data_IF_470036307244
#
_entry.id   IF_470036307244
#
_cell.length_a   1.000
_cell.length_b   1.000
_cell.length_c   1.000
_cell.angle_alpha   90.00
_cell.angle_beta   90.00
_cell.angle_gamma   90.00
#
_symmetry.space_group_name_H-M   'P 1'
#
loop_
_entity.id
_entity.type
_entity.pdbx_description
1 polymer ?
#
# COMPACT_ATOMS: atom_id res chain seq x y z
N UNK A 1 21.73 -7.54 13.16
CA UNK A 1 21.36 -6.92 13.77
C UNK A 1 20.93 -6.05 14.14
N UNK A 2 20.08 -5.59 15.08
CA UNK A 2 18.72 -4.72 15.35
C UNK A 2 19.49 -3.42 15.24
N UNK A 3 18.61 -2.09 14.32
CA UNK A 3 20.00 -0.71 14.66
C UNK A 3 19.04 -0.11 16.11
N UNK A 4 20.05 0.22 16.91
CA UNK A 4 19.28 0.79 17.95
C UNK A 4 19.11 2.31 18.08
N UNK A 5 19.22 2.31 17.10
CA UNK A 5 18.55 4.43 16.75
C UNK A 5 17.00 3.69 16.22
N UNK A 6 16.47 2.67 15.56
CA UNK A 6 15.71 2.28 15.25
C UNK A 6 14.70 1.93 16.38
N UNK A 7 13.22 1.91 16.87
CA UNK A 7 12.60 1.06 17.57
C UNK A 7 12.47 -0.39 17.05
N UNK A 8 13.17 -1.15 16.02
CA UNK A 8 13.03 -1.69 15.61
C UNK A 8 13.01 -3.23 15.65
N UNK A 9 12.23 -4.26 15.34
CA UNK A 9 11.89 -5.45 16.77
C UNK A 9 12.06 -6.93 15.71
N UNK A 10 13.22 -7.57 16.12
CA UNK A 10 13.80 -8.76 15.44
C UNK A 10 13.02 -9.80 16.00
N UNK A 11 12.38 -10.57 14.46
CA UNK A 11 11.71 -11.16 14.11
C UNK A 11 12.42 -12.69 14.22
N UNK A 12 11.89 -13.97 14.89
CA UNK A 12 12.95 -15.08 15.25
C UNK A 12 12.61 -15.76 13.50
N UNK A 13 13.23 -14.76 12.19
CA UNK A 13 13.02 -15.61 11.00
C UNK A 13 14.29 -15.51 10.89
N UNK A 14 14.71 -16.40 10.01
CA UNK A 14 16.86 -15.64 9.30
C UNK A 14 16.30 -15.35 8.21
N UNK A 15 16.83 -14.35 7.77
CA UNK A 15 17.32 -13.35 7.01
C UNK A 15 17.36 -14.27 5.48
N UNK A 16 16.92 -13.68 4.28
CA UNK A 16 17.05 -13.48 3.13
C UNK A 16 15.86 -13.67 2.04
N UNK A 17 15.65 -13.73 0.80
CA UNK A 17 14.90 -13.49 0.13
C UNK A 17 13.70 -14.58 -0.51
N UNK A 18 13.97 -15.67 0.53
CA UNK A 18 13.23 -17.11 0.04
C UNK A 18 12.52 -16.74 1.42
N UNK A 19 12.69 -16.54 2.46
CA UNK A 19 11.88 -16.02 3.81
C UNK A 19 10.94 -14.98 3.93
N UNK A 20 10.78 -14.43 3.28
CA UNK A 20 9.98 -12.91 3.17
C UNK A 20 8.81 -13.08 3.60
N UNK A 21 8.28 -14.12 3.24
CA UNK A 21 6.66 -14.87 3.38
C UNK A 21 6.67 -14.59 5.04
N UNK A 22 7.68 -15.61 5.49
CA UNK A 22 7.72 -16.20 6.68
C UNK A 22 7.79 -14.81 7.54
N UNK A 23 8.90 -13.49 7.27
CA UNK A 23 9.32 -12.66 8.27
C UNK A 23 7.70 -11.94 7.97
N UNK A 24 7.24 -11.75 6.94
CA UNK A 24 5.66 -10.74 6.64
C UNK A 24 4.38 -11.79 7.84
N UNK A 25 4.11 -12.70 7.96
CA UNK A 25 3.51 -13.73 8.85
C UNK A 25 4.07 -13.69 10.43
N UNK A 26 5.41 -13.35 10.52
CA UNK A 26 5.40 -13.58 12.28
C UNK A 26 5.88 -11.45 12.04
N UNK A 27 6.05 -10.66 11.24
CA UNK A 27 5.55 -9.29 11.68
C UNK A 27 3.79 -9.02 11.81
N UNK A 28 3.33 -10.03 10.93
CA UNK A 28 1.92 -9.02 11.54
C UNK A 28 0.85 -10.01 12.44
N UNK A 29 1.75 -11.32 13.06
CA UNK A 29 1.49 -12.19 14.71
C UNK A 29 1.94 -11.07 15.67
N UNK A 30 3.44 -10.61 15.07
CA UNK A 30 3.45 -9.83 16.23
C UNK A 30 2.84 -8.27 16.54
N UNK A 31 2.36 -7.45 15.27
CA UNK A 31 1.44 -6.77 14.96
C UNK A 31 -0.13 -6.88 15.65
N UNK A 32 -0.38 -7.64 15.77
CA UNK A 32 -1.29 -8.58 16.10
C UNK A 32 -1.87 -8.60 17.65
N UNK A 33 -0.51 -9.17 17.96
CA UNK A 33 -0.52 -9.58 19.62
C UNK A 33 -0.01 -8.31 20.26
N UNK A 34 0.44 -7.24 19.78
CA UNK A 34 1.06 -6.14 20.28
C UNK A 34 0.56 -4.65 20.23
N UNK A 35 0.11 -4.39 19.14
CA UNK A 35 -0.14 -2.91 18.51
C UNK A 35 -1.38 -3.10 17.32
N UNK A 36 -2.41 -4.08 17.37
CA UNK A 36 -3.83 -4.20 16.80
C UNK A 36 -4.40 -2.47 16.77
N UNK A 37 -4.25 -2.62 18.47
CA UNK A 37 -5.65 -1.99 18.82
C UNK A 37 -4.99 0.12 18.78
N UNK A 38 -3.62 -0.42 18.45
CA UNK A 38 -2.52 1.36 18.40
C UNK A 38 -2.57 2.02 17.07
N UNK A 39 -2.78 1.56 15.79
CA UNK A 39 -3.47 1.78 14.89
C UNK A 39 -4.54 1.45 13.63
N UNK A 40 -5.30 2.17 13.05
CA UNK A 40 -6.28 2.56 12.43
C UNK A 40 -6.33 1.45 11.30
N UNK A 41 -4.85 1.44 10.65
CA UNK A 41 -3.64 1.03 9.55
C UNK A 41 -2.89 0.84 9.57
N UNK A 42 -1.95 -0.71 8.72
CA UNK A 42 -0.78 -1.03 9.09
C UNK A 42 -0.37 -1.22 7.81
N UNK A 43 1.09 -0.51 7.35
CA UNK A 43 1.54 -0.39 6.24
C UNK A 43 2.66 -1.93 6.10
N UNK A 44 2.86 -2.28 5.47
CA UNK A 44 4.07 -2.74 4.76
C UNK A 44 5.15 -2.68 3.30
N UNK A 45 6.22 -2.33 3.33
CA UNK A 45 6.95 -1.20 2.53
C UNK A 45 8.16 -2.38 2.82
N UNK A 46 9.05 -2.13 1.63
CA UNK A 46 10.83 -2.53 1.71
C UNK A 46 11.46 -0.78 2.08
N UNK A 47 12.51 -1.44 2.79
CA UNK A 47 13.69 -0.39 2.76
C UNK A 47 14.36 0.96 1.91
N UNK A 48 13.99 0.26 0.72
CA UNK A 48 13.78 0.98 -0.32
C UNK A 48 12.46 1.68 -1.16
N UNK A 49 11.78 1.75 -0.28
CA UNK A 49 10.37 2.43 -0.88
C UNK A 49 10.58 3.87 0.10
N UNK A 50 9.97 4.70 -0.85
CA UNK A 50 9.96 6.10 -0.45
C UNK A 50 8.54 6.20 -0.52
N UNK A 51 7.70 6.88 0.72
CA UNK A 51 6.43 6.68 1.05
C UNK A 51 5.85 7.72 1.54
N UNK A 52 5.23 8.71 0.67
CA UNK A 52 4.54 10.00 1.41
C UNK A 52 3.29 9.90 2.04
N UNK A 53 3.30 9.36 3.37
CA UNK A 53 2.53 8.93 4.59
C UNK A 53 1.36 10.30 4.44
N UNK A 54 1.40 11.51 4.12
CA UNK A 54 0.52 12.40 3.79
C UNK A 54 -0.83 11.69 2.97
N UNK A 55 -0.11 11.85 1.80
CA UNK A 55 -1.10 11.08 0.74
C UNK A 55 -1.26 9.45 0.94
N UNK A 56 -1.05 8.95 1.77
CA UNK A 56 -1.65 7.53 2.20
C UNK A 56 -2.40 7.99 3.02
N UNK A 57 -2.76 8.61 3.89
CA UNK A 57 -3.36 9.36 5.13
C UNK A 57 -4.67 9.84 4.24
N UNK A 58 -4.48 10.72 3.42
CA UNK A 58 -5.58 11.21 2.52
C UNK A 58 -6.36 10.36 1.88
N UNK A 59 -5.81 9.10 0.83
CA UNK A 59 -6.14 8.64 0.29
C UNK A 59 -7.57 7.13 1.50
N UNK A 60 -6.88 7.24 2.22
CA UNK A 60 -7.15 6.09 3.60
C UNK A 60 -8.41 7.12 3.98
N UNK A 61 -8.81 8.09 4.08
CA UNK A 61 -9.77 9.41 4.81
C UNK A 61 -10.90 8.35 4.41
N UNK A 62 -11.57 8.35 3.13
CA UNK A 62 -12.89 7.88 2.79
C UNK A 62 -13.49 6.14 3.58
N UNK A 63 -12.26 5.26 3.66
CA UNK A 63 -12.26 4.34 4.26
C UNK A 63 -12.46 4.08 5.75
N UNK A 64 -13.49 3.01 6.15
CA UNK A 64 -13.44 2.41 7.52
C UNK A 64 -12.49 1.52 7.67
N UNK A 65 -11.84 2.03 9.25
CA UNK A 65 -10.31 0.94 9.40
C UNK A 65 -11.07 -0.66 9.56
N UNK A 66 -12.88 -0.73 10.23
CA UNK A 66 -13.15 -1.94 10.46
C UNK A 66 -13.62 -2.37 9.20
N UNK A 67 -13.54 -2.18 8.01
CA UNK A 67 -14.03 -2.86 7.09
C UNK A 67 -12.57 -3.72 6.49
N UNK A 68 -12.71 -4.96 6.22
CA UNK A 68 -11.75 -6.44 5.77
C UNK A 68 -11.25 -5.74 4.45
N UNK A 69 -10.55 -4.51 4.12
CA UNK A 69 -9.82 -3.65 2.71
C UNK A 69 -8.18 -3.73 2.89
N UNK A 70 -7.61 -3.79 1.76
CA UNK A 70 -6.30 -3.42 1.52
C UNK A 70 -6.05 -2.95 0.51
N UNK A 71 -4.92 -2.02 0.16
CA UNK A 71 -4.55 -1.41 -0.91
C UNK A 71 -3.21 -1.81 -1.42
N UNK A 72 -2.53 -0.99 -2.77
CA UNK A 72 -1.80 -0.79 -3.00
C UNK A 72 -1.73 -0.87 -4.34
N UNK A 73 -0.29 -1.40 -5.32
CA UNK A 73 -0.45 -1.51 -6.14
C UNK A 73 -0.79 -3.15 -6.54
N UNK A 74 -1.80 -2.75 -7.59
CA UNK A 74 -2.99 -4.31 -7.78
C UNK A 74 -2.40 -4.90 -8.42
N UNK A 75 -1.82 -6.22 -8.83
CA UNK A 75 -1.21 -6.96 -9.57
C UNK A 75 -2.74 -8.07 -10.11
N UNK A 76 -2.88 -8.51 -11.06
CA UNK A 76 -3.74 -9.56 -11.38
C UNK A 76 -2.89 -11.14 -11.75
N UNK A 77 -2.08 -11.85 -11.85
CA UNK A 77 -1.76 -13.27 -12.53
C UNK A 77 -2.11 -13.84 -11.73
N UNK A 78 -2.06 -13.76 -10.69
CA UNK A 78 -1.69 -15.18 -9.38
C UNK A 78 -3.20 -15.48 -8.34
N UNK A 79 -3.90 -14.20 -8.32
CA UNK A 79 -4.98 -13.99 -7.06
C UNK A 79 -6.20 -13.35 -7.86
N UNK A 80 -7.39 -14.15 -7.99
CA UNK A 80 -8.29 -13.91 -8.74
C UNK A 80 -8.96 -12.54 -8.46
N UNK A 81 -8.95 -11.77 -7.48
CA UNK A 81 -8.73 -10.56 -6.90
C UNK A 81 -8.14 -9.59 -7.41
N UNK A 82 -6.70 -10.39 -7.87
CA UNK A 82 -5.75 -9.91 -7.29
C UNK A 82 -4.87 -9.26 -5.95
N UNK A 83 -4.06 -8.99 -6.32
CA UNK A 83 -2.33 -9.07 -4.95
C UNK A 83 -2.27 -7.84 -5.44
N UNK A 84 -1.27 -7.07 -4.03
CA UNK A 84 -0.36 -6.02 -4.00
C UNK A 84 0.60 -6.12 -4.37
N UNK A 85 1.61 -5.63 -5.61
CA UNK A 85 3.23 -5.69 -4.93
C UNK A 85 3.58 -5.17 -3.92
N UNK A 86 4.79 -6.66 -3.36
CA UNK A 86 5.52 -6.13 -2.35
C UNK A 86 6.35 -4.82 -2.09
N UNK A 87 6.85 -4.53 -3.59
CA UNK A 87 7.68 -3.57 -2.94
C UNK A 87 7.09 -1.94 -2.99
N UNK A 88 6.17 -2.17 -4.36
CA UNK A 88 5.24 -0.83 -4.01
C UNK A 88 4.66 -0.46 -2.27
N UNK A 89 4.73 -1.30 -1.64
CA UNK A 89 3.71 -1.61 -0.19
C UNK A 89 2.72 -1.35 -0.06
N UNK A 90 1.71 -1.83 0.92
CA UNK A 90 0.64 -2.38 0.88
C UNK A 90 0.12 -1.93 1.91
N UNK A 91 -1.07 -1.89 2.36
CA UNK A 91 -1.56 -1.13 3.77
C UNK A 91 -2.69 -1.77 4.00
N UNK A 92 -2.79 -2.56 5.12
CA UNK A 92 -4.06 -3.48 5.50
C UNK A 92 -4.78 -2.48 6.76
N UNK A 93 -6.05 -2.32 6.36
CA UNK A 93 -6.99 -2.12 7.63
C UNK A 93 -7.05 -2.88 8.88
N UNK A 94 -7.57 -2.49 9.93
CA UNK A 94 -7.60 -3.14 11.21
C UNK A 94 -7.89 -4.70 11.25
N UNK A 95 -8.93 -4.69 10.60
CA UNK A 95 -9.97 -5.76 10.28
C UNK A 95 -9.34 -6.88 9.26
N UNK A 96 -8.73 -6.14 8.44
CA UNK A 96 -8.04 -6.98 7.48
C UNK A 96 -7.01 -7.68 8.13
N UNK A 97 -6.12 -7.44 9.10
CA UNK A 97 -4.93 -7.98 9.73
C UNK A 97 -5.53 -8.47 10.84
N UNK A 98 -6.55 -8.65 11.61
CA UNK A 98 -7.19 -9.11 12.43
C UNK A 98 -7.87 -10.54 11.73
N UNK A 99 -8.42 -10.52 10.72
CA UNK A 99 -8.66 -12.01 9.55
C UNK A 99 -7.57 -12.96 9.19
N UNK A 100 -6.61 -11.85 8.74
CA UNK A 100 -5.69 -12.17 8.35
C UNK A 100 -5.12 -13.62 9.43
N UNK A 101 -4.79 -13.34 10.29
CA UNK A 101 -4.44 -13.81 11.97
C UNK A 101 -4.83 -14.85 12.61
N UNK A 102 -6.37 -14.61 12.50
CA UNK A 102 -7.18 -15.18 13.36
C UNK A 102 -7.81 -16.28 12.34
N UNK A 103 -8.41 -16.03 11.28
CA UNK A 103 -8.83 -17.16 10.15
C UNK A 103 -8.10 -17.88 9.25
N UNK A 104 -7.18 -17.12 8.76
CA UNK A 104 -6.27 -17.54 7.98
C UNK A 104 -4.92 -18.41 7.96
N UNK A 105 -4.36 -17.45 8.76
CA UNK A 105 -3.02 -17.95 9.06
C UNK A 105 -2.85 -19.40 10.13
N UNK A 106 -3.81 -19.45 10.95
CA UNK A 106 -3.68 -21.18 11.32
C UNK A 106 -4.80 -22.24 10.61
N UNK A 107 -5.06 -21.67 9.37
CA UNK A 107 -5.93 -22.85 8.61
C UNK A 107 -4.95 -22.74 6.89
N UNK A 108 -4.57 -24.10 6.82
CA UNK A 108 -3.68 -24.88 5.83
C UNK A 108 -4.07 -24.84 4.70
N UNK A 109 -5.99 -24.48 4.53
CA UNK A 109 -6.43 -24.06 3.79
C UNK A 109 -6.75 -22.78 2.78
N UNK A 110 -6.47 -22.00 3.38
CA UNK A 110 -6.60 -20.73 3.49
C UNK A 110 -5.34 -19.72 3.24
N UNK A 111 -4.11 -20.24 3.73
CA UNK A 111 -3.19 -19.90 4.10
C UNK A 111 -1.85 -20.75 4.10
N UNK A 112 -0.68 -20.56 3.33
CA UNK A 112 0.41 -21.48 3.45
C UNK A 112 1.10 -21.34 4.46
N UNK A 113 1.10 -22.76 5.07
CA UNK A 113 1.92 -22.93 6.17
C UNK A 113 3.49 -22.87 6.26
N UNK A 114 3.72 -23.02 4.19
CA UNK A 114 5.48 -22.68 4.31
C UNK A 114 5.55 -21.43 4.74
N UNK A 115 7.15 -21.36 4.87
CA UNK A 115 7.82 -19.78 4.86
C UNK A 115 7.88 -19.20 3.64
N UNK A 116 8.39 -20.07 2.69
CA UNK A 116 8.80 -19.80 1.26
C UNK A 116 7.48 -19.34 0.63
N UNK A 117 7.53 -18.44 -0.28
CA UNK A 117 6.79 -17.96 -1.80
C UNK A 117 7.45 -16.73 -2.00
N UNK A 118 6.58 -16.30 -3.17
CA UNK A 118 6.22 -15.09 -3.37
C UNK A 118 5.69 -14.45 -2.39
N UNK A 119 6.06 -13.34 -1.39
CA UNK A 119 5.91 -12.68 -0.16
C UNK A 119 4.13 -12.17 -0.71
N UNK A 120 3.72 -10.83 -1.78
CA UNK A 120 3.02 -10.35 -2.05
C UNK A 120 1.94 -11.34 -2.54
N UNK A 121 2.23 -12.60 -3.30
CA UNK A 121 1.29 -13.19 -3.94
C UNK A 121 0.61 -14.08 -3.30
N UNK A 122 1.49 -14.46 -1.35
CA UNK A 122 1.09 -15.65 -1.24
C UNK A 122 0.28 -14.63 0.38
N UNK A 123 0.56 -13.09 0.34
CA UNK A 123 -0.53 -12.91 1.34
C UNK A 123 -1.74 -12.39 0.44
N UNK A 124 -1.89 -12.26 -0.90
CA UNK A 124 -2.66 -12.27 -1.81
C UNK A 124 -4.14 -13.09 -1.73
N UNK A 125 -3.18 -14.05 -1.85
CA UNK A 125 -4.37 -15.28 -1.57
C UNK A 125 -4.89 -15.64 -0.42
N UNK A 126 -3.84 -15.67 0.79
CA UNK A 126 -4.55 -15.68 2.01
C UNK A 126 -5.42 -14.33 2.55
N UNK A 127 -5.59 -12.80 2.27
CA UNK A 127 -6.33 -12.36 2.19
C UNK A 127 -7.75 -12.26 1.26
N UNK A 128 -7.99 -12.73 0.06
CA UNK A 128 -8.81 -13.32 -0.61
C UNK A 128 -9.03 -14.58 0.03
N UNK A 129 -8.64 -15.57 0.18
CA UNK A 129 -9.56 -16.51 1.09
C UNK A 129 -10.06 -16.54 2.60
N UNK A 130 -9.90 -15.06 3.20
CA UNK A 130 -10.78 -14.71 4.51
C UNK A 130 -11.60 -13.43 4.26
N UNK A 131 -11.74 -13.48 2.61
CA UNK A 131 -12.24 -12.49 1.88
C UNK A 131 -12.35 -11.00 3.06
N UNK A 132 -10.95 -10.94 2.41
CA UNK A 132 -10.33 -9.14 2.72
C UNK A 132 -10.33 -8.80 1.47
N UNK A 133 -11.22 -7.41 0.92
CA UNK A 133 -11.19 -6.91 -0.44
C UNK A 133 -9.92 -6.68 -0.90
N UNK A 134 -8.90 -6.49 -1.88
CA UNK A 134 -8.24 -5.68 -2.41
C UNK A 134 -9.01 -4.88 -2.92
N UNK A 135 -8.54 -3.51 -2.44
CA UNK A 135 -9.12 -2.54 -2.77
C UNK A 135 -8.32 -1.63 -4.16
N UNK A 136 -9.54 -0.58 -4.82
CA UNK A 136 -8.62 0.44 -5.36
C UNK A 136 -8.01 1.55 -5.23
N UNK A 137 -6.69 1.47 -5.38
CA UNK A 137 -6.10 2.35 -4.86
C UNK A 137 -5.65 4.35 -5.68
N UNK A 138 -6.34 3.81 -6.69
CA UNK A 138 -6.20 4.92 -8.24
C UNK A 138 -7.02 6.21 -7.55
N UNK A 139 -6.21 7.40 -8.51
CA UNK A 139 -7.30 8.36 -8.02
C UNK A 139 -8.97 9.13 -8.71
N UNK A 140 -9.61 9.55 -8.24
CA UNK A 140 -10.29 10.04 -9.31
C UNK A 140 -10.42 10.26 -10.46
N UNK A 141 -9.53 10.25 -11.56
CA UNK A 141 -8.80 10.44 -12.67
C UNK A 141 -8.29 8.80 -12.91
N UNK A 142 -8.38 7.87 -12.20
CA UNK A 142 -7.95 6.67 -12.89
C UNK A 142 -6.07 6.38 -12.81
N UNK A 143 -5.63 7.43 -11.99
CA UNK A 143 -4.34 7.85 -11.94
C UNK A 143 -3.67 6.72 -10.81
N UNK A 144 -2.43 6.15 -10.99
CA UNK A 144 -2.14 5.48 -9.61
C UNK A 144 -1.44 5.92 -8.99
N UNK A 145 -1.79 5.11 -7.73
CA UNK A 145 -0.93 5.71 -6.14
C UNK A 145 0.28 4.99 -5.87
N UNK A 146 0.11 4.07 -5.77
CA UNK A 146 1.32 3.03 -5.36
C UNK A 146 2.21 2.66 -6.77
N UNK A 147 3.21 2.31 -6.41
CA UNK A 147 3.94 2.42 -8.25
C UNK A 147 5.20 1.52 -7.29
N UNK A 148 5.46 0.50 -8.44
CA UNK A 148 6.45 -0.99 -8.05
C UNK A 148 7.77 -0.42 -8.51
N UNK A 149 8.40 0.61 -8.90
CA UNK A 149 9.17 0.94 -9.34
C UNK A 149 9.68 2.72 -9.00
N UNK A 150 11.34 3.12 -9.68
CA UNK A 150 11.19 4.58 -9.17
C UNK A 150 10.56 5.88 -10.40
N UNK A 151 10.43 6.69 -9.75
CA UNK A 151 9.30 7.51 -10.16
C UNK A 151 9.94 8.02 -12.22
N UNK A 152 11.01 7.64 -12.74
CA UNK A 152 11.60 7.79 -13.82
C UNK A 152 10.83 6.89 -14.85
N UNK A 153 10.07 5.51 -13.89
CA UNK A 153 9.94 4.71 -14.94
C UNK A 153 8.42 4.81 -15.22
N UNK A 154 7.95 5.71 -14.57
CA UNK A 154 6.00 5.51 -14.68
C UNK A 154 6.52 7.09 -15.66
N UNK A 155 6.85 8.61 -15.22
CA UNK A 155 6.96 9.80 -15.77
C UNK A 155 7.67 9.85 -16.93
N UNK A 156 8.33 9.39 -17.62
CA UNK A 156 9.25 9.24 -19.31
C UNK A 156 8.56 8.05 -19.81
N UNK A 157 7.75 9.07 -21.02
CA UNK A 157 7.13 7.66 -22.07
C UNK A 157 8.21 7.26 -22.21
N UNK A 158 7.93 5.94 -22.70
CA UNK A 158 8.60 4.69 -24.09
C UNK A 158 9.86 4.36 -22.61
N UNK A 159 10.13 4.81 -21.67
CA UNK A 159 11.44 4.41 -20.81
C UNK A 159 11.31 2.69 -20.37
N UNK A 160 10.00 2.68 -19.88
CA UNK A 160 9.76 1.26 -19.84
C UNK A 160 8.76 0.76 -21.12
N UNK A 161 9.32 -0.85 -21.92
CA UNK A 161 9.19 -0.79 -23.30
C UNK A 161 7.58 -1.29 -22.61
N UNK A 162 6.70 -1.35 -23.65
CA UNK A 162 5.23 -2.28 -23.82
C UNK A 162 5.42 -3.46 -23.86
N UNK A 163 6.30 -4.56 -24.17
CA UNK A 163 6.41 -5.78 -23.89
C UNK A 163 7.43 -6.52 -22.64
N UNK A 164 7.57 -5.28 -21.61
CA UNK A 164 7.91 -5.32 -19.99
C UNK A 164 6.73 -6.12 -19.15
N UNK A 165 6.91 -7.28 -18.82
CA UNK A 165 6.32 -7.92 -17.58
C UNK A 165 5.54 -7.19 -16.90
N UNK A 166 5.36 -5.81 -16.36
CA UNK A 166 4.79 -5.09 -16.06
C UNK A 166 3.48 -5.16 -16.67
N UNK A 167 3.46 -4.73 -17.44
CA UNK A 167 2.42 -4.33 -18.28
C UNK A 167 1.22 -5.47 -18.78
N UNK A 168 2.02 -7.05 -18.33
CA UNK A 168 1.09 -8.16 -18.19
C UNK A 168 0.39 -8.22 -16.59
N UNK A 169 1.13 -7.47 -15.86
CA UNK A 169 1.08 -7.97 -14.65
C UNK A 169 0.20 -6.64 -13.77
N UNK A 170 0.13 -5.54 -14.27
CA UNK A 170 -0.54 -4.05 -13.71
C UNK A 170 -2.16 -4.79 -13.80
N UNK A 171 -3.00 -4.89 -13.05
CA UNK A 171 -4.37 -4.96 -13.01
C UNK A 171 -5.10 -3.62 -13.58
N UNK A 172 -5.18 -2.52 -13.52
CA UNK A 172 -5.68 -1.73 -14.03
C UNK A 172 -4.72 -1.08 -15.31
N UNK A 173 -5.37 -0.52 -16.51
CA UNK A 173 -4.71 0.15 -17.30
C UNK A 173 -4.25 1.84 -16.81
N UNK A 174 -2.65 1.81 -16.89
CA UNK A 174 -1.71 2.86 -16.62
C UNK A 174 -1.45 3.35 -17.60
N UNK A 175 -1.28 4.83 -17.66
CA UNK A 175 -1.28 6.06 -19.22
C UNK A 175 0.72 5.94 -18.43
N UNK A 176 1.37 6.32 -19.61
CA UNK A 176 2.66 6.68 -19.48
C UNK A 176 3.01 8.09 -18.86
N UNK A 177 4.01 8.91 -19.06
CA UNK A 177 4.11 9.98 -18.40
C UNK A 177 3.57 10.76 -17.28
N UNK A 178 3.25 12.55 -17.51
CA UNK A 178 2.71 12.70 -16.52
C UNK A 178 1.06 12.54 -15.70
N UNK A 179 0.61 11.60 -17.25
CA UNK A 179 -0.88 11.16 -16.65
C UNK A 179 -0.75 10.00 -15.70
N UNK A 180 0.42 9.31 -15.88
CA UNK A 180 0.78 7.97 -14.82
C UNK A 180 0.13 8.08 -13.65
N UNK A 181 0.24 9.21 -13.01
CA UNK A 181 0.72 9.56 -11.80
C UNK A 181 -0.32 10.21 -10.66
N UNK A 182 -0.74 10.01 -9.34
CA UNK A 182 -1.92 10.81 -9.21
C UNK A 182 -0.52 11.66 -8.52
N UNK A 183 -1.24 13.29 -8.43
CA UNK A 183 -0.61 14.13 -7.72
C UNK A 183 -0.13 14.31 -6.07
N UNK A 184 -1.14 13.04 -5.89
CA UNK A 184 -1.21 12.74 -4.10
C UNK A 184 -0.85 10.80 -4.96
N UNK A 185 0.34 10.86 -5.20
CA UNK A 185 1.28 9.45 -5.15
C UNK A 185 1.72 9.37 -3.80
N UNK A 186 1.35 7.80 -3.33
CA UNK A 186 1.60 7.48 -2.49
C UNK A 186 3.28 6.95 -2.06
N UNK A 187 3.88 5.91 -2.92
CA UNK A 187 4.94 5.46 -2.90
C UNK A 187 5.56 5.44 -4.22
N UNK A 188 7.13 4.53 -4.24
CA UNK A 188 7.75 4.37 -5.25
C UNK A 188 8.96 3.54 -4.77
N UNK A 189 9.04 2.56 -5.37
CA UNK A 189 10.06 1.35 -4.98
C UNK A 189 11.09 1.26 -5.59
N UNK A 190 12.64 0.76 -5.26
CA UNK A 190 13.67 0.99 -5.98
C UNK A 190 14.56 2.15 -5.61
N UNK A 191 14.33 3.04 -4.71
CA UNK A 191 14.29 4.33 -4.25
C UNK A 191 15.92 4.04 -3.79
N UNK A 192 16.86 4.42 -4.23
CA UNK A 192 18.29 4.40 -3.49
C UNK A 192 18.08 5.29 -2.30
N UNK A 193 19.11 5.30 -1.19
CA UNK A 193 19.68 6.40 -0.50
C UNK A 193 19.46 7.70 -0.46
N UNK A 194 20.08 7.92 -1.76
CA UNK A 194 20.43 9.55 -2.52
C UNK A 194 19.26 9.90 -3.31
N UNK A 195 18.50 9.31 -3.65
CA UNK A 195 17.00 9.58 -4.14
C UNK A 195 16.25 9.78 -3.40
N UNK A 196 16.20 9.11 -2.29
CA UNK A 196 15.32 9.50 -0.99
C UNK A 196 15.29 11.14 -0.31
N UNK A 197 16.68 11.53 -0.18
CA UNK A 197 16.97 12.40 0.08
C UNK A 197 16.57 13.69 -0.88
N UNK A 198 17.05 13.25 -2.31
CA UNK A 198 16.61 14.06 -3.12
C UNK A 198 14.68 14.12 -3.57
N UNK A 199 14.54 12.95 -3.35
CA UNK A 199 12.64 12.88 -2.93
C UNK A 199 12.15 14.03 -1.90
N UNK A 200 12.88 14.08 -0.72
CA UNK A 200 12.56 14.58 0.34
C UNK A 200 12.63 15.87 0.27
N UNK A 201 13.87 16.48 -0.46
CA UNK A 201 14.22 18.26 -0.80
C UNK A 201 13.08 18.50 -1.58
N UNK A 202 12.59 18.11 -2.98
CA UNK A 202 11.67 18.47 -4.03
C UNK A 202 10.21 18.17 -3.58
N UNK A 203 9.81 17.29 -2.48
CA UNK A 203 8.54 16.98 -1.94
C UNK A 203 8.24 18.24 -1.40
N UNK A 204 9.19 18.56 0.30
CA UNK A 204 8.76 19.19 1.35
C UNK A 204 9.48 19.98 1.27
N UNK A 205 10.99 20.68 0.39
CA UNK A 205 11.81 21.64 0.84
C UNK A 205 11.38 22.65 0.04
N UNK A 206 11.61 21.87 -1.27
CA UNK A 206 11.85 23.14 -2.33
C UNK A 206 10.09 23.61 -2.98
N UNK A 207 10.18 25.19 -2.64
CA UNK A 207 9.05 26.08 -3.10
C UNK A 207 8.72 27.02 -4.04
N UNK A 208 8.88 26.96 -5.36
CA UNK A 208 8.93 27.87 -6.40
C UNK A 208 8.15 28.75 -5.89
N UNK A 209 8.75 30.29 -5.98
CA UNK A 209 7.67 30.95 -5.11
C UNK A 209 6.45 31.60 -6.39
N UNK A 210 5.62 31.28 -5.81
CA UNK A 210 3.97 31.95 -6.22
C UNK A 210 3.45 30.64 -5.90
N UNK A 211 3.81 29.53 -6.05
CA UNK A 211 2.99 27.80 -6.75
C UNK A 211 2.42 27.56 -4.77
N UNK A 212 1.21 27.47 -4.90
CA UNK A 212 0.24 26.84 -4.12
C UNK A 212 -0.21 25.73 -4.06
N UNK A 213 -0.26 24.25 -3.63
CA UNK A 213 -0.81 23.27 -3.96
C UNK A 213 -2.19 23.04 -2.88
N UNK A 214 -3.32 23.24 -3.26
CA UNK A 214 -4.57 22.70 -2.37
C UNK A 214 -5.42 21.36 -3.30
N UNK A 215 -5.40 20.64 -1.86
CA UNK A 215 -5.66 19.27 -2.36
C UNK A 215 -7.42 19.30 -1.86
N UNK A 216 -8.31 18.91 -2.68
CA UNK A 216 -9.27 19.13 -2.36
C UNK A 216 -9.92 17.63 -1.84
N UNK A 217 -10.77 18.16 -1.03
CA UNK A 217 -11.49 16.73 0.25
C UNK A 217 -12.22 15.82 -0.89
N UNK A 218 -12.11 14.33 -0.58
CA UNK A 218 -13.06 13.35 -1.16
C UNK A 218 -13.87 13.60 -1.01
N UNK A 219 -15.02 13.34 -2.29
CA UNK A 219 -16.60 13.77 -2.26
C UNK A 219 -17.27 12.92 -1.56
N UNK A 220 -17.30 11.26 -1.11
CA UNK A 220 -17.72 10.39 -0.40
C UNK A 220 -17.61 11.12 1.04
N UNK A 221 -17.13 12.02 1.76
CA UNK A 221 -16.74 12.82 3.00
C UNK A 221 -18.06 14.14 3.01
N UNK A 222 -17.84 14.90 1.43
CA UNK A 222 -18.27 16.16 1.46
C UNK A 222 -20.06 15.19 1.65
N UNK A 223 -20.41 14.29 1.26
CA UNK A 223 -21.73 13.94 1.14
C UNK A 223 -22.16 13.12 2.14
N UNK A 224 -21.43 12.92 3.05
CA UNK A 224 -21.55 12.16 4.57
C UNK A 224 -21.96 13.20 5.66
N UNK A 225 -20.54 14.68 5.14
CA UNK A 225 -20.98 16.00 6.14
C UNK A 225 -22.12 16.61 5.71
N UNK A 226 -22.54 16.31 4.85
CA UNK A 226 -24.30 16.91 3.85
C UNK A 226 -24.99 16.42 4.97
N UNK A 227 -24.83 14.33 4.51
CA UNK A 227 -26.03 13.93 5.07
C UNK A 227 -26.49 14.41 6.68
N UNK A 228 -25.01 14.10 7.53
CA UNK A 228 -24.81 14.45 9.06
C UNK A 228 -25.80 15.85 9.03
N UNK A 229 -25.33 17.07 8.47
CA UNK A 229 -25.75 18.25 8.68
C UNK A 229 -27.58 18.50 8.20
N UNK A 230 -27.96 17.50 6.87
CA UNK A 230 -29.44 17.34 7.08
C UNK A 230 -30.52 16.18 8.16
N UNK A 231 -29.49 15.93 8.76
CA UNK A 231 -30.58 15.02 10.25
C UNK A 231 -30.16 15.95 11.11
N UNK A 232 -29.19 16.77 11.39
CA UNK A 232 -29.36 17.81 12.60
C UNK A 232 -30.42 18.94 12.51
N UNK A 233 -30.73 19.11 10.81
CA UNK A 233 -31.72 20.16 10.90
C UNK A 233 -33.26 20.07 10.53
N UNK A 234 -33.67 18.41 10.81
CA UNK A 234 -34.45 17.92 10.59
C UNK A 234 -35.37 17.00 12.25
N UNK A 235 -34.21 17.29 12.91
CA UNK A 235 -35.00 17.36 14.82
C UNK A 235 -35.03 18.13 15.02
#
# INVERSE_FOLDING_TARGET
MVDDTLPAVALPVSEGRNNLWGKTKEAFKYVYQNHLNDADWFLKADDDTYVILENLRYMLLPYSPKEPIYFGCKFRPYVKQGYMSGGAGYVLSREAVKKFIEVGLGNSTKCSKSNTGAEDVEIGKCLEAVSVKAGDSRDSLGRGRFFPFVPEHHLIPGHVKKNFWYWQYIYYESKEGMDCCSDNAVSFHYVTPNQMYVLEYLIYHLRPYGISYHVDMPAELLESEQREKTELTSS
#
